data_IF_592852531796
#
_entry.id   IF_592852531796
#
_cell.length_a   1.000
_cell.length_b   1.000
_cell.length_c   1.000
_cell.angle_alpha   90.00
_cell.angle_beta   90.00
_cell.angle_gamma   90.00
#
_symmetry.space_group_name_H-M   'P 1'
#
loop_
_entity.id
_entity.type
_entity.pdbx_description
1 polymer ?
#
# COMPACT_ATOMS: atom_id res chain seq x y z
N UNK A 1 1.97 5.47 14.59
CA UNK A 1 2.36 5.64 13.48
C UNK A 1 2.39 6.92 13.18
N UNK A 2 2.03 8.13 13.69
CA UNK A 2 2.29 9.19 13.31
C UNK A 2 3.48 9.74 14.42
N UNK A 3 3.71 9.58 15.67
CA UNK A 3 4.84 9.66 16.54
C UNK A 3 6.08 8.88 16.23
N UNK A 4 6.32 7.68 15.12
CA UNK A 4 7.44 7.44 14.73
C UNK A 4 7.69 8.27 13.48
N UNK A 5 6.71 9.07 12.48
CA UNK A 5 7.13 10.13 11.40
C UNK A 5 7.37 11.20 12.03
N UNK A 6 6.95 11.59 12.92
CA UNK A 6 7.72 12.86 14.18
C UNK A 6 8.77 12.63 14.99
N UNK A 7 9.23 11.34 15.26
CA UNK A 7 10.21 11.32 16.52
C UNK A 7 10.70 9.60 16.41
N UNK A 8 11.84 9.88 14.73
CA UNK A 8 12.10 8.67 14.38
C UNK A 8 13.20 7.97 15.62
N UNK A 9 14.43 9.05 15.95
CA UNK A 9 14.85 8.98 16.71
C UNK A 9 15.37 8.28 18.01
N UNK A 10 13.92 8.58 18.67
CA UNK A 10 13.68 8.14 19.92
C UNK A 10 13.78 6.48 20.10
N UNK A 11 13.22 5.94 18.53
CA UNK A 11 13.27 4.62 18.14
C UNK A 11 14.33 3.98 17.80
N UNK A 12 15.36 4.63 17.01
CA UNK A 12 16.61 4.36 16.53
C UNK A 12 17.25 3.98 18.04
N UNK A 13 17.36 4.85 18.60
CA UNK A 13 18.08 4.90 20.08
C UNK A 13 17.67 3.70 20.82
N UNK A 14 16.80 3.37 20.99
CA UNK A 14 15.72 2.06 21.73
C UNK A 14 16.57 1.00 20.72
N UNK A 15 16.79 1.31 19.40
CA UNK A 15 17.38 -0.07 18.24
C UNK A 15 16.21 -0.69 17.63
N UNK A 16 15.15 0.23 17.85
CA UNK A 16 13.63 -0.83 17.60
C UNK A 16 13.57 -0.12 15.46
N UNK A 17 13.24 -0.88 14.72
CA UNK A 17 12.73 -0.56 13.49
C UNK A 17 12.15 -0.54 13.25
N UNK A 18 11.77 0.74 12.38
CA UNK A 18 10.85 1.50 12.08
C UNK A 18 9.73 0.37 11.20
N UNK A 19 8.15 0.52 12.05
CA UNK A 19 7.30 -0.71 11.14
C UNK A 19 7.22 -0.22 9.59
N UNK A 20 7.33 -1.22 8.75
CA UNK A 20 7.19 -1.24 7.34
C UNK A 20 6.19 -1.45 6.72
N UNK A 21 5.14 -0.70 7.22
CA UNK A 21 3.77 -0.98 7.01
C UNK A 21 2.55 -1.21 8.09
N UNK A 22 1.41 -1.39 7.58
CA UNK A 22 0.38 -1.43 8.32
C UNK A 22 -0.66 -2.21 7.36
N UNK A 23 -1.93 -3.13 7.22
CA UNK A 23 -2.67 -3.30 7.08
C UNK A 23 -4.02 -3.22 7.65
N UNK A 24 -4.89 -2.06 7.14
CA UNK A 24 -6.43 -1.81 7.66
C UNK A 24 -7.22 -2.78 6.87
N UNK A 25 -8.08 -3.69 7.96
CA UNK A 25 -9.04 -4.84 7.24
C UNK A 25 -10.33 -4.23 8.56
N UNK A 26 -11.86 -4.49 7.80
CA UNK A 26 -13.00 -4.22 8.20
C UNK A 26 -14.20 -3.32 6.98
N UNK A 27 -15.25 -3.93 7.39
CA UNK A 27 -16.54 -3.63 6.36
C UNK A 27 -16.20 -2.61 6.01
N UNK A 28 -16.69 -2.13 4.78
CA UNK A 28 -16.63 -1.12 3.70
C UNK A 28 -17.65 0.09 4.47
N UNK A 29 -17.11 1.34 4.99
CA UNK A 29 -17.40 2.50 5.66
C UNK A 29 -17.06 2.74 7.12
N UNK A 30 -15.99 1.51 7.61
CA UNK A 30 -14.92 1.92 8.74
C UNK A 30 -14.05 2.84 8.96
N UNK A 31 -14.34 3.50 8.15
CA UNK A 31 -13.05 5.17 7.81
C UNK A 31 -11.56 4.63 8.09
N UNK A 32 -11.50 3.67 6.95
CA UNK A 32 -9.77 2.94 6.90
C UNK A 32 -9.11 3.68 6.31
N UNK A 33 -9.85 4.72 4.89
CA UNK A 33 -9.35 5.33 3.96
C UNK A 33 -9.29 6.69 4.88
N UNK A 34 -9.90 7.18 5.46
CA UNK A 34 -10.34 8.61 6.10
C UNK A 34 -9.42 8.39 7.45
N UNK A 35 -8.69 6.99 8.19
CA UNK A 35 -7.41 7.11 9.37
C UNK A 35 -6.08 7.20 8.68
N UNK A 36 -6.08 6.36 7.86
CA UNK A 36 -4.90 6.74 6.95
C UNK A 36 -4.76 8.59 6.48
N UNK A 37 -5.71 9.18 5.51
CA UNK A 37 -5.58 10.62 5.78
C UNK A 37 -5.12 11.05 6.92
N UNK A 38 -5.81 11.23 7.77
CA UNK A 38 -5.90 11.96 8.97
C UNK A 38 -4.43 11.47 9.80
N UNK A 39 -3.62 10.10 9.89
CA UNK A 39 -2.47 9.59 9.61
C UNK A 39 -1.59 10.68 9.40
N UNK A 40 -1.65 11.04 7.92
CA UNK A 40 -0.47 11.74 7.50
C UNK A 40 -0.92 12.83 7.73
N UNK A 41 -1.85 13.65 7.67
CA UNK A 41 -2.36 15.00 8.21
C UNK A 41 -1.84 15.67 9.51
N UNK A 42 -1.95 14.77 10.72
CA UNK A 42 -1.07 14.57 12.04
C UNK A 42 -0.15 14.58 11.74
N UNK A 43 0.58 13.65 10.78
CA UNK A 43 2.55 13.88 10.78
C UNK A 43 2.93 14.71 9.90
N UNK A 44 2.05 15.31 9.42
CA UNK A 44 2.71 16.26 8.14
C UNK A 44 3.42 15.76 6.95
N UNK A 45 3.08 15.26 6.53
CA UNK A 45 3.86 14.16 5.96
C UNK A 45 2.99 14.29 4.40
N UNK A 46 3.32 13.89 3.18
CA UNK A 46 2.69 13.82 1.72
C UNK A 46 1.94 12.25 2.11
N UNK A 47 0.85 12.19 1.69
CA UNK A 47 0.19 11.51 1.45
C UNK A 47 -0.53 10.66 -0.33
N UNK A 48 0.04 10.00 -0.49
CA UNK A 48 0.22 9.30 -1.98
C UNK A 48 -0.85 8.02 -1.69
N UNK A 49 -2.18 8.26 -2.38
CA UNK A 49 -2.95 7.26 -2.63
C UNK A 49 -3.22 6.53 -4.09
N UNK A 50 -3.25 4.92 -4.19
CA UNK A 50 -3.67 4.30 -5.50
C UNK A 50 -4.57 3.54 -4.80
N UNK A 51 -5.72 3.17 -6.06
CA UNK A 51 -6.43 2.03 -6.31
C UNK A 51 -5.49 0.39 -6.35
N UNK A 52 -5.83 -0.41 -5.75
CA UNK A 52 -4.96 -1.87 -6.14
C UNK A 52 -5.98 -2.39 -7.71
N UNK A 53 -6.68 -1.95 -7.94
CA UNK A 53 -7.44 -2.00 -9.42
C UNK A 53 -6.88 -1.48 -10.70
N UNK A 54 -5.97 -0.62 -10.21
CA UNK A 54 -5.08 0.80 -10.93
C UNK A 54 -3.99 -0.52 -11.50
N UNK A 55 -3.38 -1.40 -11.16
CA UNK A 55 -2.41 -2.20 -11.48
C UNK A 55 -2.95 -3.30 -11.91
N UNK A 56 -4.18 -3.55 -12.03
CA UNK A 56 -4.69 -4.89 -13.41
C UNK A 56 -4.75 -4.17 -14.42
N UNK A 57 -3.86 -4.98 -15.76
CA UNK A 57 -4.17 -4.24 -17.00
C UNK A 57 -3.79 -5.46 -17.83
N UNK A 58 -4.91 -5.27 -19.19
CA UNK A 58 -4.92 -6.22 -20.33
C UNK A 58 -3.06 -6.82 -21.21
N UNK A 59 -2.91 -5.13 -21.07
CA UNK A 59 -1.21 -5.64 -21.41
C UNK A 59 -0.39 -5.97 -20.52
N UNK A 60 0.29 -7.23 -20.96
CA UNK A 60 1.49 -7.78 -19.89
C UNK A 60 2.74 -6.85 -19.86
N UNK A 61 2.78 -6.51 -18.61
CA UNK A 61 4.39 -6.47 -17.85
C UNK A 61 3.75 -4.63 -17.39
N UNK A 62 2.45 -4.12 -17.65
CA UNK A 62 2.16 -3.01 -17.28
C UNK A 62 1.47 -2.48 -15.93
N UNK A 63 1.03 -3.78 -15.44
CA UNK A 63 0.99 -3.75 -13.98
C UNK A 63 2.10 -3.96 -13.11
N UNK A 64 2.90 -4.61 -13.23
CA UNK A 64 4.37 -4.65 -13.01
C UNK A 64 5.67 -3.23 -12.60
N UNK A 65 5.53 -2.61 -13.79
CA UNK A 65 5.97 -1.33 -14.03
C UNK A 65 5.44 -0.79 -13.35
N UNK A 66 3.94 -0.28 -13.06
CA UNK A 66 3.11 0.72 -12.64
C UNK A 66 3.28 0.70 -10.91
N UNK A 67 3.74 -0.70 -10.44
CA UNK A 67 4.07 -1.11 -9.09
C UNK A 67 5.14 -0.33 -8.75
N UNK A 68 6.32 -0.73 -9.62
CA UNK A 68 7.70 -0.09 -9.31
C UNK A 68 8.03 1.41 -9.62
N UNK A 69 6.83 2.08 -10.14
CA UNK A 69 6.95 3.11 -10.63
C UNK A 69 6.32 4.17 -9.27
N UNK A 70 4.96 3.62 -9.06
CA UNK A 70 4.80 4.07 -7.73
C UNK A 70 5.44 4.38 -6.71
N UNK A 71 6.34 3.15 -5.99
CA UNK A 71 7.19 3.04 -5.39
C UNK A 71 8.41 3.56 -5.43
N UNK A 72 9.08 3.91 -6.66
CA UNK A 72 10.23 5.42 -6.47
C UNK A 72 9.67 6.29 -6.78
N UNK A 73 7.94 6.87 -6.85
CA UNK A 73 7.49 8.52 -6.55
C UNK A 73 7.69 8.16 -4.86
N UNK A 74 6.95 7.01 -4.54
CA UNK A 74 6.75 7.48 -2.50
C UNK A 74 8.19 7.72 -2.20
N UNK A 75 9.77 6.81 -2.66
CA UNK A 75 10.55 6.90 -2.12
C UNK A 75 11.33 8.38 -2.20
N UNK A 76 10.95 8.98 -3.40
CA UNK A 76 11.27 10.13 -3.48
C UNK A 76 10.87 11.39 -2.65
N UNK A 77 9.70 10.74 -2.29
CA UNK A 77 8.97 11.91 -1.29
C UNK A 77 8.92 11.70 0.01
N UNK A 78 9.95 10.70 0.53
CA UNK A 78 10.13 10.46 1.96
C UNK A 78 10.06 11.54 2.65
N UNK A 79 9.76 11.40 4.19
CA UNK A 79 8.89 10.61 4.41
C UNK A 79 7.59 11.23 4.07
N UNK A 80 7.04 9.91 3.47
CA UNK A 80 5.46 10.10 3.15
C UNK A 80 4.67 9.03 3.60
N UNK A 81 3.46 8.79 3.22
CA UNK A 81 2.50 7.69 3.68
C UNK A 81 1.69 7.25 2.42
N UNK A 82 2.21 5.86 1.97
CA UNK A 82 1.97 5.25 0.64
C UNK A 82 0.53 4.36 1.11
N UNK A 83 -0.72 5.13 0.63
CA UNK A 83 -1.56 3.91 0.95
C UNK A 83 -1.80 3.52 -0.12
N UNK A 84 -2.19 1.71 -0.82
CA UNK A 84 -2.96 1.36 -1.55
C UNK A 84 -4.21 1.06 -0.82
N UNK A 85 -5.17 1.23 -1.01
CA UNK A 85 -6.71 1.26 -1.35
C UNK A 85 -6.90 0.15 -2.52
N UNK A 86 -7.95 -0.99 -1.60
CA UNK A 86 -8.74 -2.01 -2.06
C UNK A 86 -7.35 -3.24 -2.64
N UNK A 87 -6.08 -3.62 -1.57
CA UNK A 87 -5.16 -4.14 -2.47
C UNK A 87 -5.84 -5.71 -2.72
N UNK A 88 -6.73 -6.19 -1.77
CA UNK A 88 -6.99 -7.80 -2.63
C UNK A 88 -7.05 -7.80 -3.70
N UNK A 89 -7.32 -6.79 -4.45
CA UNK A 89 -7.77 -6.80 -5.82
C UNK A 89 -6.48 -7.62 -6.69
N UNK A 90 -5.13 -6.98 -6.03
CA UNK A 90 -3.76 -7.57 -6.35
C UNK A 90 -2.70 -8.50 -5.93
N UNK A 91 -3.34 -8.73 -4.17
CA UNK A 91 -2.36 -9.63 -3.22
C UNK A 91 -3.10 -10.64 -2.94
N UNK A 92 -4.59 -11.68 -4.28
CA UNK A 92 -5.11 -12.70 -4.20
C UNK A 92 -4.00 -13.20 -4.08
N UNK A 93 -3.80 -14.35 -3.41
CA UNK A 93 -2.73 -15.73 -3.28
C UNK A 93 -2.33 -16.31 -4.78
N UNK A 94 -1.85 -16.33 -5.78
CA UNK A 94 -1.67 -17.15 -6.33
C UNK A 94 -1.82 -18.76 -6.36
N UNK A 95 -2.93 -18.80 -7.69
CA UNK A 95 -3.02 -20.22 -6.73
C UNK A 95 -2.13 -21.28 -7.13
N UNK A 96 -1.92 -22.15 -6.81
CA UNK A 96 -1.01 -23.23 -7.01
C UNK A 96 -1.32 -23.59 -8.53
N UNK A 97 -0.55 -24.57 -9.26
CA UNK A 97 -0.98 -24.25 -10.78
C UNK A 97 -2.20 -25.33 -10.89
N UNK A 98 -3.06 -24.51 -11.47
CA UNK A 98 -4.55 -25.35 -11.77
C UNK A 98 -4.76 -24.57 -12.76
N UNK A 99 -3.97 -24.20 -14.17
CA UNK A 99 -4.81 -23.97 -15.90
C UNK A 99 -5.06 -25.23 -15.79
N UNK A 100 -6.39 -25.43 -15.26
CA UNK A 100 -7.28 -26.45 -15.91
C UNK A 100 -8.80 -25.30 -16.34
N UNK A 101 -8.52 -25.82 -18.13
CA UNK A 101 -9.18 -25.71 -19.31
C UNK A 101 -10.28 -24.42 -18.83
N UNK A 102 -10.43 -23.98 -20.38
CA UNK A 102 -11.38 -23.16 -20.76
C UNK A 102 -12.80 -24.18 -20.89
N UNK A 103 -13.66 -23.97 -20.21
CA UNK A 103 -15.24 -23.60 -21.21
C UNK A 103 -16.12 -23.03 -21.18
N UNK A 104 -16.32 -22.23 -22.24
CA UNK A 104 -17.34 -21.78 -22.79
C UNK A 104 -18.95 -22.60 -22.63
N UNK A 105 -19.82 -22.38 -21.76
CA UNK A 105 -20.81 -22.95 -22.78
C UNK A 105 -21.93 -21.77 -21.81
#
# INVERSE_FOLDING_TARGET
FVNFLKNPQQYQDLGAKIPKGAVLSGPPGTGKTLLAKATAGEANVPFIAVNGSEFLEMFVGVGPARVRDMFAMARKNAPCILFIDEIDAVGRKRGGGNFGGQSEQ
#
